data_IF_274440276224
#
_entry.id   IF_274440276224
#
_cell.length_a   1.000
_cell.length_b   1.000
_cell.length_c   1.000
_cell.angle_alpha   90.00
_cell.angle_beta   90.00
_cell.angle_gamma   90.00
#
_symmetry.space_group_name_H-M   'P 1'
#
loop_
_entity.id
_entity.type
_entity.pdbx_description
1 polymer ?
#
# COMPACT_ATOMS: atom_id res chain seq x y z
N UNK A 1 -61.52 -3.28 -28.82
CA UNK A 1 -61.18 -3.85 -27.69
C UNK A 1 -59.84 -4.82 -27.92
N UNK A 2 -58.88 -4.07 -28.18
CA UNK A 2 -57.56 -4.98 -28.21
C UNK A 2 -56.33 -4.48 -27.55
N UNK A 3 -56.32 -4.99 -26.07
CA UNK A 3 -55.38 -5.39 -24.94
C UNK A 3 -53.76 -5.10 -25.51
N UNK A 4 -52.97 -4.14 -25.39
CA UNK A 4 -51.70 -4.07 -25.75
C UNK A 4 -50.92 -4.37 -24.41
N UNK A 5 -50.47 -6.32 -24.26
CA UNK A 5 -49.53 -6.41 -22.77
C UNK A 5 -48.16 -6.13 -23.10
N UNK A 6 -48.25 -4.73 -22.28
CA UNK A 6 -46.61 -4.46 -21.78
C UNK A 6 -46.11 -5.49 -21.61
N UNK A 7 -44.97 -6.18 -22.24
CA UNK A 7 -43.59 -6.78 -21.41
C UNK A 7 -42.54 -5.75 -21.20
N UNK A 8 -42.27 -5.72 -19.81
CA UNK A 8 -41.57 -5.43 -19.52
C UNK A 8 -40.87 -6.05 -18.88
N UNK A 9 -39.40 -6.01 -19.67
CA UNK A 9 -38.34 -6.37 -19.60
C UNK A 9 -37.49 -5.79 -18.59
N UNK A 10 -36.88 -6.44 -17.40
CA UNK A 10 -36.10 -6.68 -16.12
C UNK A 10 -35.06 -6.42 -16.43
N UNK A 11 -34.05 -5.24 -16.91
CA UNK A 11 -32.41 -5.32 -16.90
C UNK A 11 -32.14 -5.40 -16.04
N UNK A 12 -31.72 -6.70 -15.19
CA UNK A 12 -30.69 -7.00 -14.09
C UNK A 12 -29.62 -6.28 -14.79
N UNK A 13 -29.23 -5.05 -13.93
CA UNK A 13 -27.93 -4.93 -13.78
C UNK A 13 -27.20 -5.56 -12.51
N UNK A 14 -26.50 -6.21 -12.93
CA UNK A 14 -25.33 -7.35 -12.44
C UNK A 14 -24.61 -6.00 -11.86
N UNK A 15 -24.42 -5.59 -10.87
CA UNK A 15 -23.40 -4.79 -10.32
C UNK A 15 -22.15 -5.88 -10.06
N UNK A 16 -21.26 -5.87 -11.17
CA UNK A 16 -19.99 -6.65 -11.07
C UNK A 16 -18.93 -6.32 -9.67
N UNK A 17 -19.01 -7.23 -8.86
CA UNK A 17 -17.94 -7.47 -7.58
C UNK A 17 -17.18 -6.60 -8.30
N UNK A 18 -16.82 -5.24 -8.58
CA UNK A 18 -15.17 -4.79 -8.97
C UNK A 18 -14.32 -5.78 -8.06
N UNK A 19 -13.45 -6.85 -9.17
CA UNK A 19 -12.14 -8.06 -8.77
C UNK A 19 -11.45 -6.32 -7.86
N UNK A 20 -11.54 -6.36 -6.87
CA UNK A 20 -10.66 -5.38 -5.92
C UNK A 20 -9.40 -6.10 -5.95
N UNK A 21 -8.58 -5.66 -6.58
CA UNK A 21 -6.64 -5.71 -6.54
C UNK A 21 -6.47 -5.58 -5.39
N UNK A 22 -5.28 -6.14 -4.91
CA UNK A 22 -4.74 -5.99 -3.70
C UNK A 22 -3.32 -6.64 -3.49
N UNK A 23 -2.41 -5.29 -3.40
CA UNK A 23 -0.86 -5.60 -2.74
C UNK A 23 -0.91 -5.05 -1.36
N UNK A 24 0.20 -5.70 -0.21
CA UNK A 24 0.23 -5.03 0.90
C UNK A 24 1.71 -5.14 1.12
N UNK A 25 2.18 -4.03 1.60
CA UNK A 25 3.64 -4.17 1.74
C UNK A 25 3.95 -4.47 3.33
N UNK A 26 4.28 -5.76 3.54
CA UNK A 26 4.55 -6.74 4.39
C UNK A 26 5.89 -6.53 5.16
N UNK A 27 6.70 -6.48 4.01
CA UNK A 27 8.36 -6.07 5.44
C UNK A 27 8.78 -4.72 4.58
N UNK A 28 9.67 -4.33 5.48
CA UNK A 28 10.65 -3.06 4.91
C UNK A 28 11.53 -3.06 5.98
N UNK A 29 12.96 -2.71 5.20
CA UNK A 29 14.12 -2.68 5.51
C UNK A 29 14.85 -1.29 5.41
N UNK A 30 15.70 -0.70 6.23
CA UNK A 30 16.31 0.16 5.55
C UNK A 30 18.05 0.32 5.29
N UNK A 31 18.60 1.11 4.36
CA UNK A 31 20.00 0.54 4.12
C UNK A 31 20.95 0.37 5.38
N UNK A 32 20.47 1.47 6.57
CA UNK A 32 20.95 1.29 7.42
C UNK A 32 20.45 0.69 8.61
N UNK A 33 19.74 -0.49 8.69
CA UNK A 33 18.86 -1.48 9.34
C UNK A 33 17.46 -1.14 9.46
N UNK A 34 17.21 -1.30 10.86
CA UNK A 34 15.78 -1.45 11.59
C UNK A 34 14.72 -2.08 10.35
N UNK A 35 13.43 -2.29 10.70
CA UNK A 35 12.15 -3.27 9.95
C UNK A 35 10.82 -2.50 10.61
N UNK A 36 10.41 -3.05 9.32
CA UNK A 36 8.74 -2.35 9.49
C UNK A 36 8.07 -3.05 8.16
N UNK A 37 6.69 -2.43 7.90
CA UNK A 37 5.57 -2.57 7.29
C UNK A 37 4.80 -1.93 6.57
N UNK A 38 3.93 -1.77 5.83
CA UNK A 38 3.26 -0.59 5.67
C UNK A 38 2.30 -0.44 6.98
N UNK A 39 1.49 1.06 7.00
CA UNK A 39 0.74 1.24 7.86
C UNK A 39 -0.17 -0.10 7.73
N UNK A 40 -1.07 -0.36 8.45
CA UNK A 40 -2.13 -0.81 8.57
C UNK A 40 -2.15 -2.46 7.93
N UNK A 41 -1.46 -2.82 8.33
CA UNK A 41 -0.97 -3.82 7.88
C UNK A 41 -1.11 -5.03 8.83
N UNK A 42 -2.07 -5.95 9.23
CA UNK A 42 -2.68 -7.35 10.36
C UNK A 42 -1.57 -8.50 9.90
N UNK A 43 -0.87 -8.77 10.53
CA UNK A 43 0.17 -10.30 10.65
C UNK A 43 -0.89 -11.38 10.54
N UNK A 44 -2.20 -11.12 11.53
CA UNK A 44 -2.93 -12.26 11.29
C UNK A 44 -3.79 -12.64 10.16
N UNK A 45 -3.49 -11.66 8.83
CA UNK A 45 -4.55 -11.86 7.72
C UNK A 45 -3.26 -12.67 6.91
N UNK A 46 -4.49 -14.40 6.70
CA UNK A 46 -3.32 -15.27 5.80
C UNK A 46 -3.33 -14.31 4.37
N UNK A 47 -2.25 -14.51 3.66
CA UNK A 47 -2.30 -14.36 2.16
C UNK A 47 -1.73 -15.37 1.58
N UNK A 48 -2.16 -16.62 1.85
CA UNK A 48 -2.05 -17.93 0.71
C UNK A 48 -3.06 -18.04 -0.27
N UNK A 49 -4.05 -16.62 -0.51
CA UNK A 49 -5.18 -16.38 -1.51
C UNK A 49 -5.65 -15.96 -2.00
N UNK A 50 -6.37 -15.58 -3.08
CA UNK A 50 -7.03 -14.33 -3.66
C UNK A 50 -7.97 -14.10 -3.56
N UNK A 51 -9.05 -14.04 -2.69
CA UNK A 51 -10.27 -13.75 -2.41
C UNK A 51 -10.41 -12.91 -1.64
N UNK A 52 -11.48 -11.72 -1.63
CA UNK A 52 -11.66 -10.62 -0.85
C UNK A 52 -11.38 -10.82 0.55
N UNK A 53 -12.09 -12.14 1.26
CA UNK A 53 -12.08 -12.72 2.44
C UNK A 53 -11.34 -13.99 3.02
N UNK A 54 -10.65 -14.45 3.52
CA UNK A 54 -9.64 -13.09 4.17
C UNK A 54 -8.48 -12.66 3.87
N UNK A 55 -7.78 -12.59 2.41
CA UNK A 55 -6.96 -12.39 1.91
C UNK A 55 -6.53 -11.02 1.79
N UNK A 56 -7.30 -10.00 1.73
CA UNK A 56 -7.08 -8.78 1.47
C UNK A 56 -7.56 -7.85 2.82
N UNK A 57 -8.01 -8.31 3.84
CA UNK A 57 -8.48 -7.46 5.04
C UNK A 57 -7.26 -6.18 4.81
N UNK A 58 -6.11 -6.27 5.18
CA UNK A 58 -5.02 -5.17 5.47
C UNK A 58 -4.15 -4.55 4.04
N UNK A 59 -5.21 -4.76 2.95
CA UNK A 59 -4.36 -4.21 1.56
C UNK A 59 -4.67 -2.62 1.43
N UNK A 60 -3.61 -1.80 1.56
CA UNK A 60 -3.64 -0.32 1.41
C UNK A 60 -4.63 -0.01 0.23
N UNK A 61 -5.36 0.67 0.21
CA UNK A 61 -6.00 1.36 -1.06
C UNK A 61 -6.13 3.08 -1.03
N UNK A 62 -5.34 3.92 -1.84
CA UNK A 62 -5.61 5.11 -2.37
C UNK A 62 -6.63 5.23 -2.93
N UNK A 63 -7.73 5.87 -2.25
CA UNK A 63 -9.12 6.08 -2.39
C UNK A 63 -9.20 7.02 -1.58
N UNK A 64 -11.06 7.67 -2.27
CA UNK A 64 -11.64 9.14 -1.36
C UNK A 64 -11.07 9.69 -0.52
N UNK A 65 -11.63 9.88 0.83
CA UNK A 65 -10.56 10.84 1.54
C UNK A 65 -9.70 10.91 1.84
N UNK A 66 -8.82 9.27 1.87
CA UNK A 66 -7.47 8.91 1.97
C UNK A 66 -6.60 8.89 1.20
N UNK A 67 -7.19 9.19 -0.30
CA UNK A 67 -6.22 8.65 -1.55
C UNK A 67 -5.48 9.91 -1.03
N UNK A 68 -4.97 11.08 -0.78
CA UNK A 68 -4.08 11.78 -1.15
C UNK A 68 -2.86 11.73 0.32
N UNK A 69 -3.37 10.85 1.15
CA UNK A 69 -2.84 10.74 2.88
C UNK A 69 -2.53 9.35 2.50
N UNK A 70 -2.70 8.40 3.36
CA UNK A 70 -1.75 7.47 4.06
C UNK A 70 -3.37 5.91 3.77
N UNK A 71 -4.26 6.34 2.94
CA UNK A 71 -4.80 4.74 2.40
C UNK A 71 -6.19 4.76 3.36
N UNK A 72 -6.56 3.77 3.14
CA UNK A 72 -7.34 2.75 4.23
C UNK A 72 -6.86 1.38 3.65
N UNK A 73 -7.91 0.65 4.40
CA UNK A 73 -7.76 -0.92 4.54
C UNK A 73 -9.18 -1.24 4.42
N UNK A 74 -9.31 -2.83 4.13
CA UNK A 74 -10.63 -3.06 3.98
C UNK A 74 -11.16 -3.59 5.61
N UNK A 75 -10.58 -4.28 6.22
CA UNK A 75 -10.79 -4.55 7.72
C UNK A 75 -10.41 -3.26 8.84
N UNK A 76 -9.23 -2.52 8.19
CA UNK A 76 -9.02 -1.74 9.37
C UNK A 76 -9.64 0.03 9.41
N UNK A 77 -10.17 0.07 8.13
CA UNK A 77 -10.47 1.32 7.33
C UNK A 77 -9.40 2.26 7.28
N UNK A 78 -9.67 3.64 7.71
CA UNK A 78 -8.63 4.72 7.21
C UNK A 78 -7.50 4.25 8.41
N UNK A 79 -6.00 4.65 7.24
CA UNK A 79 -4.98 4.63 7.98
C UNK A 79 -4.61 5.45 8.82
N UNK A 80 -4.12 5.22 10.11
CA UNK A 80 -3.88 6.60 11.07
C UNK A 80 -1.86 6.14 11.15
N UNK A 81 -1.57 7.61 11.19
CA UNK A 81 -0.04 7.54 10.80
C UNK A 81 0.52 7.12 12.40
N UNK A 82 0.06 7.73 13.67
CA UNK A 82 0.13 7.38 14.68
C UNK A 82 0.09 6.13 15.56
N UNK A 83 -1.31 6.11 15.28
CA UNK A 83 -1.54 4.21 15.54
C UNK A 83 -1.07 3.48 14.78
N UNK A 84 -1.03 3.45 13.86
CA UNK A 84 -0.13 2.62 12.21
C UNK A 84 1.29 2.46 12.92
N UNK A 85 2.06 3.81 13.27
CA UNK A 85 3.54 3.08 13.52
C UNK A 85 3.93 2.91 15.09
N UNK A 86 2.95 3.49 15.99
CA UNK A 86 2.69 2.39 17.13
C UNK A 86 2.30 1.03 16.88
N UNK A 87 1.62 0.80 16.18
CA UNK A 87 1.77 -0.42 16.07
C UNK A 87 2.80 -1.68 15.88
N UNK A 88 3.20 -1.05 14.40
CA UNK A 88 4.32 -1.88 13.81
C UNK A 88 5.82 -1.51 14.76
N UNK A 89 5.83 -0.78 15.52
CA UNK A 89 6.89 -0.96 16.46
C UNK A 89 6.21 -1.86 17.54
N UNK A 90 5.50 -2.04 17.84
CA UNK A 90 4.95 -2.92 18.70
C UNK A 90 5.22 -4.46 18.36
N UNK A 91 5.09 -4.79 16.92
CA UNK A 91 4.83 -6.15 16.31
C UNK A 91 6.41 -6.34 16.11
N UNK A 92 7.02 -5.44 15.26
CA UNK A 92 8.59 -5.83 15.48
C UNK A 92 9.69 -5.32 16.48
N UNK A 93 8.85 -5.12 17.22
CA UNK A 93 10.34 -5.25 18.61
C UNK A 93 11.20 -4.38 18.43
N UNK A 94 11.68 -3.41 17.01
CA UNK A 94 12.76 -3.33 16.87
C UNK A 94 12.79 -1.45 16.64
N UNK A 95 13.63 -1.26 15.86
CA UNK A 95 13.49 0.20 15.12
C UNK A 95 12.91 -0.07 13.80
N UNK A 96 12.53 1.99 13.53
CA UNK A 96 11.55 1.48 12.41
C UNK A 96 12.57 1.56 11.50
N UNK A 97 12.33 1.41 9.87
CA UNK A 97 13.42 1.26 8.76
C UNK A 97 14.40 2.13 8.69
N UNK A 98 15.78 2.05 8.92
CA UNK A 98 16.46 2.75 9.47
C UNK A 98 17.13 3.61 7.88
N UNK A 99 16.69 4.39 7.14
CA UNK A 99 17.73 4.92 6.14
C UNK A 99 18.57 6.15 6.06
N UNK A 100 19.08 6.16 5.11
CA UNK A 100 20.29 7.07 4.73
C UNK A 100 20.18 8.26 3.71
N UNK A 101 20.86 9.17 4.00
CA UNK A 101 20.64 10.18 2.73
C UNK A 101 20.99 9.83 1.41
N UNK A 102 20.82 9.48 0.32
CA UNK A 102 21.12 8.83 -0.65
C UNK A 102 20.79 7.35 -0.67
N UNK A 103 20.53 6.79 0.13
CA UNK A 103 20.46 5.49 0.57
C UNK A 103 19.36 4.90 0.06
N UNK A 104 18.86 3.68 0.63
CA UNK A 104 17.35 3.16 -0.30
C UNK A 104 16.76 2.55 0.51
N UNK A 105 14.98 1.98 0.89
CA UNK A 105 14.63 1.16 1.69
C UNK A 105 14.05 0.29 0.44
N UNK A 106 13.97 -1.01 1.01
CA UNK A 106 13.92 -2.69 0.26
C UNK A 106 12.56 -3.37 1.17
N UNK A 107 11.61 -3.19 0.30
CA UNK A 107 10.40 -3.71 0.95
C UNK A 107 9.71 -5.16 -0.06
N UNK A 108 9.39 -5.80 1.01
CA UNK A 108 8.38 -7.04 0.50
C UNK A 108 7.06 -6.93 0.25
N UNK A 109 6.87 -6.89 -1.37
CA UNK A 109 5.42 -6.74 -1.60
C UNK A 109 4.62 -7.91 -1.72
N UNK A 110 3.76 -8.27 -0.91
CA UNK A 110 2.91 -9.27 -0.98
C UNK A 110 1.43 -8.50 -2.28
N UNK A 111 1.48 -9.54 -3.39
CA UNK A 111 0.88 -9.32 -4.55
C UNK A 111 -0.48 -10.01 -4.09
N UNK A 112 -1.44 -9.77 -3.99
CA UNK A 112 -2.73 -10.33 -3.48
C UNK A 112 -2.92 -10.98 -4.62
N UNK A 113 -3.35 -10.33 -5.48
CA UNK A 113 -4.16 -11.06 -6.68
C UNK A 113 -3.64 -10.28 -7.75
N UNK A 114 -4.52 -10.56 -9.15
CA UNK A 114 -4.16 -9.77 -10.38
C UNK A 114 -3.58 -8.75 -10.32
N UNK A 115 -4.52 -7.86 -9.79
CA UNK A 115 -4.44 -6.19 -10.28
C UNK A 115 -3.64 -5.82 -8.77
N UNK A 116 -2.80 -6.35 -8.26
CA UNK A 116 -1.93 -5.77 -7.26
C UNK A 116 -0.54 -5.80 -7.78
N UNK A 117 -0.28 -5.98 -8.41
CA UNK A 117 0.91 -6.24 -9.56
C UNK A 117 1.43 -4.42 -9.37
N UNK A 118 3.09 -4.59 -10.56
CA UNK A 118 3.27 -3.14 -10.30
C UNK A 118 3.05 -2.64 -12.32
N UNK A 119 4.19 -1.61 -12.80
CA UNK A 119 4.90 -0.86 -11.86
C UNK A 119 4.62 -0.17 -11.06
N UNK A 120 5.09 0.03 -9.36
CA UNK A 120 5.12 1.15 -8.54
C UNK A 120 5.62 2.40 -8.90
N UNK A 121 5.34 3.39 -8.54
CA UNK A 121 5.69 4.69 -8.35
C UNK A 121 5.38 5.15 -6.35
N UNK A 122 6.78 5.16 -6.41
CA UNK A 122 6.48 5.68 -5.10
C UNK A 122 7.61 7.19 -4.40
N UNK A 123 6.55 7.82 -3.20
CA UNK A 123 7.27 8.80 -2.80
C UNK A 123 7.29 9.10 -1.58
N UNK A 124 7.75 10.22 -0.88
CA UNK A 124 8.44 10.43 0.21
C UNK A 124 7.99 11.66 1.02
N UNK A 125 7.11 11.79 1.83
CA UNK A 125 6.75 12.69 2.57
C UNK A 125 7.80 12.69 4.08
N UNK A 126 8.13 14.04 3.82
CA UNK A 126 9.37 14.44 5.02
C UNK A 126 8.99 14.64 6.33
N UNK A 127 7.43 15.12 6.63
CA UNK A 127 7.41 15.77 8.06
C UNK A 127 6.30 14.90 8.84
N UNK A 128 6.74 13.96 8.34
CA UNK A 128 5.54 12.55 9.04
C UNK A 128 3.89 13.08 9.03
N UNK A 129 3.61 14.29 8.21
CA UNK A 129 2.07 14.55 8.14
C UNK A 129 1.00 13.85 7.52
N UNK A 130 2.02 13.10 6.30
CA UNK A 130 1.39 12.69 5.10
C UNK A 130 0.53 13.78 4.04
N UNK A 131 0.85 15.27 4.39
CA UNK A 131 0.00 16.27 3.45
C UNK A 131 0.77 16.39 2.51
N UNK A 132 2.20 16.32 2.57
CA UNK A 132 3.30 16.88 1.20
C UNK A 132 3.78 15.62 0.96
N UNK A 133 3.61 15.14 -0.74
CA UNK A 133 4.74 13.83 -1.14
C UNK A 133 5.51 14.32 -2.27
N UNK A 134 6.89 14.12 -2.01
CA UNK A 134 7.95 14.14 -3.33
C UNK A 134 8.27 12.98 -4.02
N UNK A 135 8.08 12.85 -5.70
CA UNK A 135 8.50 11.34 -5.78
C UNK A 135 9.73 11.08 -5.73
N UNK A 136 9.91 9.78 -5.58
CA UNK A 136 11.27 9.07 -5.26
C UNK A 136 11.44 8.32 -6.45
N UNK A 137 12.63 8.13 -6.82
CA UNK A 137 13.06 6.55 -7.89
C UNK A 137 12.93 5.05 -7.31
N UNK A 138 12.19 4.19 -8.05
CA UNK A 138 11.71 3.16 -7.49
C UNK A 138 12.90 2.38 -8.25
N UNK A 139 13.81 1.56 -7.83
CA UNK A 139 15.35 1.03 -8.34
C UNK A 139 15.07 -0.01 -8.86
N UNK A 140 14.13 -0.97 -8.14
CA UNK A 140 13.77 -2.35 -8.19
C UNK A 140 12.32 -2.47 -8.24
N UNK A 141 11.30 -2.82 -9.21
CA UNK A 141 10.27 -2.88 -9.21
C UNK A 141 9.51 -3.87 -9.54
N UNK A 142 8.28 -4.32 -8.99
CA UNK A 142 7.50 -5.70 -9.42
C UNK A 142 6.86 -5.41 -10.52
N UNK A 143 6.84 -6.76 -11.68
CA UNK A 143 6.56 -6.88 -12.84
C UNK A 143 4.99 -6.77 -12.77
N UNK A 144 4.45 -6.11 -13.87
CA UNK A 144 3.02 -5.88 -13.98
C UNK A 144 2.68 -5.28 -15.51
N UNK A 145 1.63 -5.45 -16.02
CA UNK A 145 1.19 -4.67 -17.23
C UNK A 145 0.87 -2.71 -16.64
N UNK A 146 0.84 -2.21 -17.58
CA UNK A 146 0.27 -0.68 -17.53
C UNK A 146 -0.96 -0.74 -16.88
N UNK A 147 -1.65 -1.51 -16.52
CA UNK A 147 -2.97 -1.89 -15.31
C UNK A 147 -3.27 -2.10 -14.24
N UNK A 148 -1.23 -2.52 -13.68
CA UNK A 148 -0.97 -2.76 -12.87
C UNK A 148 -1.38 -4.31 -12.48
N UNK A 149 -1.45 -5.28 -13.76
CA UNK A 149 -1.78 -6.81 -13.88
C UNK A 149 -0.87 -7.43 -13.90
N UNK A 150 -0.47 -8.32 -13.20
CA UNK A 150 -0.33 -9.77 -13.69
C UNK A 150 -0.71 -11.04 -12.54
N UNK A 151 -1.34 -11.77 -13.35
CA UNK A 151 -1.76 -13.53 -12.94
C UNK A 151 -0.43 -14.41 -12.61
N UNK A 152 0.37 -14.33 -13.06
CA UNK A 152 1.24 -15.04 -12.39
C UNK A 152 2.12 -15.07 -11.36
N UNK A 153 2.10 -13.74 -10.67
CA UNK A 153 2.43 -13.30 -9.69
C UNK A 153 1.23 -13.07 -7.98
N UNK A 154 0.30 -13.67 -8.55
CA UNK A 154 -0.87 -13.75 -7.52
C UNK A 154 -0.36 -14.89 -6.05
N UNK A 155 -0.28 -14.62 -5.15
CA UNK A 155 -0.49 -14.92 -3.74
C UNK A 155 1.38 -14.78 -3.59
N UNK A 156 2.07 -14.18 -4.05
CA UNK A 156 3.69 -14.20 -3.75
C UNK A 156 3.67 -12.50 -3.56
N UNK A 157 5.07 -13.37 -3.17
CA UNK A 157 6.06 -11.79 -2.50
C UNK A 157 7.28 -11.41 -3.59
N UNK A 158 7.10 -10.10 -3.78
CA UNK A 158 8.23 -9.90 -4.74
C UNK A 158 8.75 -8.35 -4.45
N UNK A 159 9.98 -8.61 -4.56
CA UNK A 159 10.90 -6.73 -4.22
C UNK A 159 10.97 -6.12 -4.78
N UNK A 160 10.62 -4.65 -4.25
CA UNK A 160 10.38 -3.66 -4.32
C UNK A 160 11.50 -2.74 -3.67
N UNK A 161 12.45 -1.83 -4.19
CA UNK A 161 13.20 -0.26 -3.71
C UNK A 161 12.86 0.72 -4.28
N UNK A 162 12.95 1.63 -3.08
CA UNK A 162 13.04 3.06 -3.31
C UNK A 162 14.47 3.61 -2.87
N UNK A 163 15.27 4.67 -3.46
CA UNK A 163 16.10 5.32 -3.64
C UNK A 163 15.51 6.65 -2.65
N UNK A 164 16.18 7.16 -1.99
CA UNK A 164 16.26 8.09 -0.35
C UNK A 164 16.94 8.84 -1.47
N UNK A 165 16.31 9.99 -1.42
CA UNK A 165 16.95 11.46 -2.27
C UNK A 165 18.44 12.06 -0.93
N UNK A 166 19.47 12.36 -1.60
CA UNK A 166 20.59 12.69 -1.20
C UNK A 166 20.81 13.87 -0.30
N UNK A 167 19.32 14.77 -0.60
CA UNK A 167 18.86 15.82 0.43
C UNK A 167 17.86 15.85 1.33
N UNK A 168 17.59 14.21 1.12
CA UNK A 168 16.47 14.14 1.86
C UNK A 168 16.62 14.53 3.87
N UNK A 169 15.38 15.08 4.39
CA UNK A 169 15.84 15.42 5.80
C UNK A 169 13.82 15.29 6.40
N UNK A 170 14.61 14.13 7.24
CA UNK A 170 13.04 13.83 7.97
C UNK A 170 13.05 14.60 9.26
N UNK A 171 11.75 14.97 9.47
CA UNK A 171 11.59 16.30 10.12
C UNK A 171 10.53 15.70 11.04
N UNK A 172 10.06 14.41 10.90
CA UNK A 172 8.35 14.32 11.30
C UNK A 172 8.46 14.03 13.02
N UNK A 173 7.94 13.76 13.92
CA UNK A 173 7.50 12.88 15.22
C UNK A 173 6.52 12.10 15.09
N UNK A 174 6.84 11.20 15.26
CA UNK A 174 5.38 10.18 14.99
C UNK A 174 5.56 8.73 16.32
N UNK A 175 4.79 8.37 16.89
CA UNK A 175 4.39 7.38 17.66
C UNK A 175 5.77 7.51 18.80
N UNK A 176 5.93 8.69 19.12
CA UNK A 176 7.57 8.88 20.16
C UNK A 176 8.49 8.66 19.44
N UNK A 177 8.50 8.20 18.08
CA UNK A 177 10.07 8.20 16.90
C UNK A 177 10.10 9.98 16.35
N UNK A 178 11.42 10.53 16.44
CA UNK A 178 11.56 11.38 16.01
C UNK A 178 12.38 11.27 14.55
N UNK A 179 12.69 12.28 13.83
CA UNK A 179 13.16 12.15 12.29
C UNK A 179 12.64 10.90 11.24
N UNK A 180 11.06 11.16 11.88
CA UNK A 180 10.59 9.80 11.02
C UNK A 180 9.58 10.57 9.80
N UNK A 181 10.24 9.91 8.39
CA UNK A 181 9.45 10.25 7.53
C UNK A 181 8.33 8.95 6.81
N UNK A 182 7.59 9.31 5.48
CA UNK A 182 6.22 8.62 5.33
C UNK A 182 6.83 8.15 3.48
N UNK A 183 7.23 6.86 3.31
CA UNK A 183 7.49 6.32 2.40
C UNK A 183 6.29 5.60 1.47
N UNK A 184 5.60 6.43 0.81
CA UNK A 184 4.64 5.70 -0.05
C UNK A 184 4.55 5.41 -1.27
N UNK A 185 4.11 4.01 -1.61
CA UNK A 185 4.14 3.38 -2.95
C UNK A 185 3.13 2.77 -3.57
N UNK A 186 2.56 3.08 -4.56
CA UNK A 186 1.15 2.41 -5.13
C UNK A 186 1.28 2.46 -6.72
N UNK A 187 0.91 1.14 -7.08
CA UNK A 187 0.43 0.75 -8.35
C UNK A 187 -0.88 1.43 -9.36
N UNK A 188 -0.65 1.38 -10.43
CA UNK A 188 -1.52 2.01 -11.40
C UNK A 188 -3.13 1.50 -11.34
N UNK A 189 -3.35 0.81 -10.51
CA UNK A 189 -4.66 0.10 -10.84
C UNK A 189 -5.91 1.04 -10.36
N UNK A 190 -6.85 1.21 -11.61
CA UNK A 190 -8.14 2.17 -11.34
C UNK A 190 -9.17 1.51 -10.63
N UNK A 191 -9.23 0.19 -9.80
CA UNK A 191 -10.21 0.14 -8.69
C UNK A 191 -9.77 0.87 -7.58
N UNK A 192 -8.47 1.81 -7.22
CA UNK A 192 -8.13 2.18 -6.23
C UNK A 192 -6.09 1.77 -6.12
N UNK A 193 -5.22 2.62 -6.52
CA UNK A 193 -3.71 1.84 -6.43
C UNK A 193 -3.91 1.49 -5.04
N UNK A 194 -2.98 0.57 -5.30
CA UNK A 194 -2.50 -0.40 -4.23
C UNK A 194 -1.08 -0.25 -3.72
N UNK A 195 -0.96 -0.90 -2.37
CA UNK A 195 0.33 -0.90 -2.16
C UNK A 195 0.31 -0.29 -0.56
N UNK A 196 1.73 0.95 -0.04
CA UNK A 196 0.86 0.97 1.16
C UNK A 196 1.95 2.28 1.87
N UNK A 197 2.43 2.95 2.68
CA UNK A 197 2.98 4.00 3.51
C UNK A 197 3.49 3.30 4.61
N UNK A 198 5.36 2.99 3.96
CA UNK A 198 6.03 2.88 5.49
C UNK A 198 6.03 3.71 5.96
N UNK A 199 6.23 4.14 7.27
CA UNK A 199 7.17 4.67 8.33
C UNK A 199 8.86 4.38 8.34
N UNK A 200 9.52 5.51 7.95
CA UNK A 200 11.18 5.13 7.83
C UNK A 200 11.56 6.28 9.46
N UNK A 201 13.02 6.07 8.83
CA UNK A 201 13.84 6.94 10.28
C UNK A 201 14.94 7.02 9.73
N UNK A 202 15.76 8.60 10.25
CA UNK A 202 16.76 9.00 9.35
C UNK A 202 17.66 9.27 10.30
#
# INVERSE_FOLDING_TARGET
>A
MTSFKAVLSYTMLVAGQLAAGHSVITGAVGDAGGSGMALGVDTATPRDGTDRRPFQQDATRFRGDAEATVGETLGGGDNDVESGTSAILAETGDSLPQVSQGGEIQMTLHQVNSDGAGPYTCMINDDGTAANWTPIQVTQNVEGSERGRNRDGEAQDFPLTAAIPADQTCTGTVAGQENVCLVRCENPARAGPFGGVVPVQM
#
